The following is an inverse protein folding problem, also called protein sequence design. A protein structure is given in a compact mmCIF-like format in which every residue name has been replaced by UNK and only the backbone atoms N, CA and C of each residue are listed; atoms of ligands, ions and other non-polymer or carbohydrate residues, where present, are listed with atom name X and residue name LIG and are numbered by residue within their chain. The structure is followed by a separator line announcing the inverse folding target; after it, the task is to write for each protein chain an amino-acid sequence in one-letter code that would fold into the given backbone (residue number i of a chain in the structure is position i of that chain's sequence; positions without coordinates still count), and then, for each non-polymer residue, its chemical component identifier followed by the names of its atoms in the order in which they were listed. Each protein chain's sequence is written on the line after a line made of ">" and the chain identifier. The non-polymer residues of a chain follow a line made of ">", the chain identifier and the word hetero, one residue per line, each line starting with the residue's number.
data_IF_632711870335
#
_entry.id   IF_632711870335
#
_cell.length_a   1.000
_cell.length_b   1.000
_cell.length_c   1.000
_cell.angle_alpha   90.00
_cell.angle_beta   90.00
_cell.angle_gamma   90.00
#
_symmetry.space_group_name_H-M   'P 1'
#
loop_
_entity.id
_entity.type
_entity.pdbx_description
1 polymer ?
#
# COMPACT_ATOMS: atom_id res chain seq x y z
N UNK A 1 -72.28 -35.71 -27.44
CA UNK A 1 -71.87 -36.75 -26.38
C UNK A 1 -72.70 -36.48 -25.28
N UNK A 2 -73.60 -36.88 -25.30
CA UNK A 2 -73.73 -37.93 -24.06
C UNK A 2 -74.11 -36.86 -22.50
N UNK A 3 -75.59 -36.71 -21.96
CA UNK A 3 -76.16 -37.24 -21.21
C UNK A 3 -75.90 -37.05 -19.68
N UNK A 4 -76.77 -36.81 -18.72
CA UNK A 4 -78.54 -37.29 -18.31
C UNK A 4 -78.44 -36.43 -17.29
N UNK A 5 -79.86 -35.76 -16.87
CA UNK A 5 -81.26 -36.64 -16.50
C UNK A 5 -81.38 -38.04 -15.00
N UNK A 6 -82.68 -37.28 -14.27
CA UNK A 6 -82.78 -37.89 -13.22
C UNK A 6 -83.12 -37.04 -11.76
N UNK A 7 -84.06 -36.34 -11.29
CA UNK A 7 -85.18 -36.76 -11.36
C UNK A 7 -85.59 -38.13 -10.09
N UNK A 8 -85.98 -38.12 -8.93
CA UNK A 8 -86.74 -39.25 -8.37
C UNK A 8 -87.06 -38.47 -6.99
N UNK A 9 -88.46 -38.53 -6.52
CA UNK A 9 -89.24 -38.50 -5.38
C UNK A 9 -89.62 -39.24 -4.31
N UNK A 10 -89.27 -38.94 -2.73
CA UNK A 10 -90.06 -39.33 -1.74
C UNK A 10 -91.02 -40.70 -1.26
N UNK A 11 -91.00 -41.21 -0.28
CA UNK A 11 -91.25 -40.04 0.94
C UNK A 11 -91.09 -40.85 2.18
N UNK A 12 -91.71 -40.03 3.41
CA UNK A 12 -91.90 -40.19 4.95
C UNK A 12 -91.77 -41.51 5.51
N UNK A 13 -91.58 -41.28 6.88
CA UNK A 13 -91.85 -41.75 8.20
C UNK A 13 -91.33 -40.65 9.09
N UNK A 14 -92.08 -40.18 10.20
CA UNK A 14 -91.94 -39.57 11.18
C UNK A 14 -91.92 -39.99 12.87
N UNK A 15 -90.91 -39.44 13.75
CA UNK A 15 -90.93 -39.84 14.90
C UNK A 15 -90.47 -38.74 15.46
N UNK A 16 -91.37 -38.49 16.50
CA UNK A 16 -91.40 -36.97 17.35
C UNK A 16 -90.60 -37.39 18.35
N UNK A 17 -89.43 -36.54 18.40
CA UNK A 17 -89.31 -35.95 20.11
C UNK A 17 -88.75 -34.44 19.92
N UNK A 18 -89.86 -33.56 20.10
CA UNK A 18 -89.97 -32.23 20.20
C UNK A 18 -89.39 -31.94 22.12
N UNK A 19 -88.37 -31.84 22.52
CA UNK A 19 -88.12 -31.13 23.76
C UNK A 19 -88.15 -30.03 23.45
N UNK A 20 -89.51 -29.06 23.29
CA UNK A 20 -89.40 -27.58 23.27
C UNK A 20 -89.10 -27.40 24.74
N UNK A 21 -87.75 -27.52 24.92
CA UNK A 21 -87.55 -26.37 25.98
C UNK A 21 -87.80 -25.14 25.53
N UNK A 22 -87.99 -23.99 26.58
CA UNK A 22 -88.68 -22.33 26.15
C UNK A 22 -87.04 -22.21 25.97
N UNK A 23 -87.15 -21.26 24.53
CA UNK A 23 -85.89 -20.95 24.19
C UNK A 23 -85.71 -19.77 25.05
N UNK A 24 -84.85 -19.77 26.00
CA UNK A 24 -84.33 -18.37 26.83
C UNK A 24 -83.98 -17.15 26.66
N UNK A 25 -85.30 -17.02 25.77
CA UNK A 25 -84.66 -16.06 25.02
C UNK A 25 -83.83 -14.71 25.75
N UNK A 26 -84.14 -14.64 27.16
CA UNK A 26 -83.39 -13.52 28.09
C UNK A 26 -81.77 -13.77 28.06
N UNK A 27 -81.64 -15.35 28.00
CA UNK A 27 -80.13 -15.81 28.20
C UNK A 27 -79.01 -15.33 26.61
N UNK A 28 -80.22 -15.19 25.56
CA UNK A 28 -79.79 -14.92 24.22
C UNK A 28 -79.84 -13.52 24.15
N UNK A 29 -80.16 -12.87 25.00
CA UNK A 29 -80.19 -11.38 24.73
C UNK A 29 -78.92 -10.97 25.36
N UNK A 30 -79.17 -11.64 26.78
CA UNK A 30 -77.53 -11.47 26.83
C UNK A 30 -76.53 -11.53 26.46
N UNK A 31 -76.14 -12.93 25.84
CA UNK A 31 -75.47 -13.18 25.06
C UNK A 31 -74.94 -11.82 23.81
N UNK A 32 -75.87 -12.23 23.24
CA UNK A 32 -75.81 -10.84 22.00
C UNK A 32 -75.44 -9.54 22.97
N UNK A 33 -75.77 -8.83 23.90
CA UNK A 33 -75.17 -7.19 24.47
C UNK A 33 -73.87 -7.91 25.10
N UNK A 34 -73.38 -9.35 25.80
CA UNK A 34 -71.82 -9.46 25.35
C UNK A 34 -70.80 -9.01 24.32
N UNK A 35 -71.84 -10.21 23.44
CA UNK A 35 -70.63 -10.06 21.93
C UNK A 35 -70.98 -9.06 21.25
N UNK A 36 -71.67 -7.80 21.34
CA UNK A 36 -71.63 -6.90 20.89
C UNK A 36 -70.65 -5.84 21.81
N UNK A 37 -70.41 -5.87 22.81
CA UNK A 37 -69.56 -5.36 24.02
C UNK A 37 -67.78 -5.73 23.52
N UNK A 38 -67.89 -6.72 23.63
CA UNK A 38 -66.60 -7.79 22.97
C UNK A 38 -66.01 -6.95 21.44
N UNK A 39 -66.92 -7.23 20.63
CA UNK A 39 -66.88 -6.86 18.83
C UNK A 39 -66.56 -5.23 19.51
N UNK A 40 -67.32 -4.32 20.38
CA UNK A 40 -66.52 -2.99 20.51
C UNK A 40 -65.48 -2.52 20.65
N UNK A 41 -65.42 -3.48 21.83
CA UNK A 41 -63.61 -3.63 22.60
C UNK A 41 -62.42 -4.27 21.47
N UNK A 42 -62.54 -5.21 20.75
CA UNK A 42 -61.57 -5.81 19.71
C UNK A 42 -61.35 -4.87 18.60
N UNK A 43 -62.76 -4.03 18.08
CA UNK A 43 -62.62 -2.90 17.20
C UNK A 43 -62.13 -1.98 17.79
N UNK A 44 -61.72 -1.30 18.48
CA UNK A 44 -61.39 0.00 19.21
C UNK A 44 -59.71 -0.69 19.39
N UNK A 45 -59.77 -1.96 19.86
CA UNK A 45 -58.33 -2.48 20.07
C UNK A 45 -57.76 -2.61 18.62
N UNK A 46 -58.11 -2.66 17.40
CA UNK A 46 -57.49 -3.24 15.90
C UNK A 46 -57.17 -1.05 15.78
N UNK A 47 -58.39 -0.78 15.84
CA UNK A 47 -58.26 0.86 15.69
C UNK A 47 -56.65 1.30 16.13
N UNK A 48 -56.44 1.20 17.76
CA UNK A 48 -55.58 1.44 18.16
C UNK A 48 -54.29 0.65 17.75
N UNK A 49 -54.19 -0.15 17.01
CA UNK A 49 -52.87 -1.34 17.17
C UNK A 49 -52.90 -0.59 15.25
N UNK A 50 -53.58 -0.42 14.60
CA UNK A 50 -53.42 0.04 13.50
C UNK A 50 -53.14 1.66 13.01
N UNK A 51 -53.57 2.31 14.37
CA UNK A 51 -52.89 3.90 14.43
C UNK A 51 -51.27 3.76 14.30
N UNK A 52 -51.18 2.63 16.19
CA UNK A 52 -49.66 2.23 15.89
C UNK A 52 -48.96 2.05 15.20
N UNK A 53 -49.60 0.78 14.21
CA UNK A 53 -48.41 0.52 13.25
C UNK A 53 -48.59 1.68 12.01
N UNK A 54 -49.24 2.60 12.22
CA UNK A 54 -49.04 3.82 11.14
C UNK A 54 -48.01 4.73 11.31
N UNK A 55 -47.66 4.59 12.85
CA UNK A 55 -46.99 5.84 13.69
C UNK A 55 -45.63 4.95 13.24
N UNK A 56 -45.02 3.64 13.43
CA UNK A 56 -43.95 2.81 13.54
C UNK A 56 -43.54 2.55 11.91
N UNK A 57 -44.26 2.81 10.78
CA UNK A 57 -43.91 2.76 9.34
C UNK A 57 -43.31 4.44 9.10
N UNK A 58 -44.63 5.16 9.84
CA UNK A 58 -43.85 6.48 9.52
C UNK A 58 -41.93 6.89 10.36
N UNK A 59 -42.02 6.13 11.67
CA UNK A 59 -40.51 6.16 11.89
C UNK A 59 -39.57 5.87 10.90
N UNK A 60 -40.18 4.54 10.54
CA UNK A 60 -39.04 3.20 9.53
C UNK A 60 -38.97 4.14 8.39
N UNK A 61 -39.64 4.39 7.77
CA UNK A 61 -39.77 5.48 7.01
C UNK A 61 -38.39 6.30 6.98
N UNK A 62 -38.57 7.46 7.97
CA UNK A 62 -37.56 8.48 8.66
C UNK A 62 -36.34 7.69 9.06
N UNK A 63 -36.43 6.70 9.44
CA UNK A 63 -35.10 6.22 10.26
C UNK A 63 -33.87 5.65 8.87
N UNK A 64 -34.65 5.15 7.57
CA UNK A 64 -34.62 4.74 6.29
C UNK A 64 -34.18 5.94 5.66
N UNK A 65 -34.50 6.80 5.57
CA UNK A 65 -34.48 8.36 4.88
C UNK A 65 -32.98 8.95 5.53
N UNK A 66 -33.42 8.90 6.91
CA UNK A 66 -31.46 9.65 7.74
C UNK A 66 -30.64 8.88 7.53
N UNK A 67 -30.26 7.36 7.38
CA UNK A 67 -29.68 6.27 7.20
C UNK A 67 -29.28 6.15 5.68
N UNK A 68 -30.14 6.81 4.79
CA UNK A 68 -29.33 7.27 3.48
C UNK A 68 -28.68 8.54 3.36
N UNK A 69 -28.80 9.55 4.16
CA UNK A 69 -28.40 10.59 3.83
C UNK A 69 -26.80 10.82 4.78
N UNK A 70 -27.00 10.30 6.08
CA UNK A 70 -25.70 9.52 6.82
C UNK A 70 -24.58 9.33 5.54
N UNK A 71 -25.25 8.00 5.29
CA UNK A 71 -24.57 7.60 4.70
C UNK A 71 -23.65 7.81 3.24
N UNK A 72 -24.46 9.14 2.12
CA UNK A 72 -23.85 9.92 1.53
C UNK A 72 -22.89 10.78 1.92
N UNK A 73 -23.54 11.12 3.21
CA UNK A 73 -22.36 12.31 3.95
C UNK A 73 -21.15 11.93 4.41
N UNK A 74 -21.48 10.75 5.07
CA UNK A 74 -20.31 9.64 5.14
C UNK A 74 -19.38 9.34 4.18
N UNK A 75 -19.90 9.07 3.37
CA UNK A 75 -18.91 8.34 1.97
C UNK A 75 -18.46 9.64 1.17
N UNK A 76 -19.17 10.85 1.45
CA UNK A 76 -18.40 12.35 0.95
C UNK A 76 -17.12 12.71 1.42
N UNK A 77 -17.13 12.65 3.04
CA UNK A 77 -16.60 12.99 3.83
C UNK A 77 -15.65 12.26 3.62
N UNK A 78 -15.78 11.20 4.03
CA UNK A 78 -14.43 9.99 3.51
C UNK A 78 -13.62 9.89 2.26
N UNK A 79 -14.45 10.21 1.25
CA UNK A 79 -13.40 10.36 -0.38
C UNK A 79 -12.69 12.03 -0.12
N UNK A 80 -13.25 12.97 0.42
CA UNK A 80 -12.64 14.42 0.64
C UNK A 80 -11.32 14.39 1.05
N UNK A 81 -11.90 13.45 2.64
CA UNK A 81 -10.38 13.16 3.28
C UNK A 81 -9.36 12.48 2.70
N UNK A 82 -9.44 11.66 2.02
CA UNK A 82 -8.77 10.53 1.40
C UNK A 82 -7.82 11.64 0.53
N UNK A 83 -8.53 12.36 -0.38
CA UNK A 83 -8.24 13.14 -1.21
C UNK A 83 -6.96 14.32 -0.95
N UNK A 84 -7.56 14.97 0.31
CA UNK A 84 -6.68 15.99 0.61
C UNK A 84 -5.49 15.04 1.53
N UNK A 85 -5.70 13.94 2.01
CA UNK A 85 -4.24 13.13 2.75
C UNK A 85 -3.39 13.08 1.40
N UNK A 86 -3.79 12.69 0.67
CA UNK A 86 -3.13 12.47 -0.80
C UNK A 86 -2.34 13.63 -1.44
N UNK A 87 -2.88 14.91 -1.59
CA UNK A 87 -2.69 16.36 -1.50
C UNK A 87 -1.74 16.51 -0.80
N UNK A 88 -1.64 16.43 0.85
CA UNK A 88 -0.59 16.52 1.57
C UNK A 88 0.28 16.02 1.72
N UNK A 89 0.39 14.66 1.31
CA UNK A 89 1.40 13.58 1.18
C UNK A 89 2.33 14.13 -0.12
N UNK A 90 1.66 14.27 -1.12
CA UNK A 90 2.31 14.88 -2.07
C UNK A 90 3.34 16.15 -2.25
N UNK A 91 2.31 17.32 -1.73
CA UNK A 91 3.14 18.72 -1.46
C UNK A 91 4.00 18.43 0.20
N UNK A 92 4.52 17.52 0.50
CA UNK A 92 5.15 16.96 1.65
C UNK A 92 6.50 16.58 1.02
N UNK A 93 6.37 15.62 -0.06
CA UNK A 93 7.58 14.35 -1.17
C UNK A 93 7.74 15.95 -1.39
N UNK A 94 7.28 16.50 -2.21
CA UNK A 94 7.78 17.82 -3.28
C UNK A 94 8.44 18.28 -2.42
N UNK A 95 8.25 18.98 -1.12
CA UNK A 95 9.54 19.87 0.02
C UNK A 95 10.24 18.86 -0.08
N UNK A 96 10.17 18.11 0.76
CA UNK A 96 11.29 17.01 1.14
C UNK A 96 12.24 16.95 -0.15
N UNK A 97 11.30 16.66 -1.11
CA UNK A 97 12.84 16.84 -2.74
C UNK A 97 13.54 18.09 -2.91
N UNK A 98 13.17 19.06 -2.81
CA UNK A 98 13.75 20.68 -2.96
C UNK A 98 14.49 20.67 -1.81
N UNK A 99 14.54 19.99 -0.31
CA UNK A 99 15.74 20.26 0.66
C UNK A 99 17.13 19.25 0.82
N UNK A 100 16.06 17.99 0.03
CA UNK A 100 17.01 16.72 -0.51
C UNK A 100 18.13 17.33 -1.99
N UNK A 101 17.38 17.89 -2.52
CA UNK A 101 18.16 18.76 -3.68
C UNK A 101 19.40 19.81 -3.26
N UNK A 102 18.85 20.71 -2.55
CA UNK A 102 19.77 21.18 -1.78
C UNK A 102 20.78 21.21 -1.14
N UNK A 103 20.94 19.85 -0.11
CA UNK A 103 21.86 19.37 1.06
C UNK A 103 22.77 19.07 -0.35
N UNK A 104 22.23 18.32 -1.47
CA UNK A 104 23.61 17.98 -2.58
C UNK A 104 24.24 18.19 -3.39
N UNK A 105 23.49 19.73 -3.53
CA UNK A 105 24.01 20.73 -4.22
C UNK A 105 25.25 21.71 -3.54
N UNK A 106 24.55 21.96 -2.37
CA UNK A 106 25.57 22.56 -1.37
C UNK A 106 26.73 22.33 -0.16
N UNK A 107 27.04 20.72 -1.14
CA UNK A 107 27.85 20.44 0.03
C UNK A 107 27.78 20.23 1.45
N UNK A 108 26.73 20.04 2.05
CA UNK A 108 26.26 19.71 3.56
C UNK A 108 25.65 18.53 3.42
N UNK A 109 26.07 17.33 3.08
CA UNK A 109 26.33 16.34 3.30
C UNK A 109 27.57 15.44 3.58
N UNK A 110 27.89 14.56 4.23
CA UNK A 110 29.13 13.68 4.00
C UNK A 110 29.35 13.40 3.07
N UNK A 111 30.65 12.85 2.78
CA UNK A 111 30.83 12.19 1.24
C UNK A 111 31.81 11.01 1.89
N UNK A 112 31.51 10.00 1.45
CA UNK A 112 32.20 8.93 1.25
C UNK A 112 32.52 8.14 0.11
N UNK A 113 34.11 8.02 -0.31
CA UNK A 113 34.84 7.34 -1.25
C UNK A 113 35.85 8.08 -2.00
N UNK A 114 36.06 7.95 -2.92
CA UNK A 114 37.34 8.75 -3.45
C UNK A 114 37.48 9.96 -3.71
N UNK A 115 38.67 10.50 -3.66
CA UNK A 115 38.68 11.90 -4.78
C UNK A 115 38.06 12.04 -5.92
N UNK A 116 37.15 12.94 -6.24
CA UNK A 116 36.40 13.35 -7.43
C UNK A 116 37.54 14.39 -8.46
N UNK A 117 38.44 13.67 -8.60
CA UNK A 117 39.49 14.52 -9.93
C UNK A 117 39.47 13.86 -11.01
N UNK A 118 40.07 14.32 -11.88
CA UNK A 118 39.99 13.61 -13.39
C UNK A 118 40.90 13.00 -12.84
N UNK A 119 40.99 11.76 -13.57
CA UNK A 119 42.31 10.82 -13.56
C UNK A 119 42.45 10.32 -14.65
N UNK A 120 43.51 9.12 -15.14
CA UNK A 120 44.04 9.13 -16.71
C UNK A 120 43.91 7.57 -17.10
N UNK A 121 43.02 7.00 -16.25
CA UNK A 121 43.09 5.28 -16.68
C UNK A 121 41.88 5.17 -16.44
N UNK A 122 41.60 4.23 -17.26
CA UNK A 122 39.46 3.85 -17.15
C UNK A 122 39.97 2.25 -18.26
N UNK A 123 38.38 1.80 -17.47
CA UNK A 123 38.28 0.26 -18.00
C UNK A 123 37.38 0.23 -18.93
N UNK A 124 37.56 -0.30 -20.00
CA UNK A 124 37.00 -0.38 -21.62
C UNK A 124 36.03 -1.72 -21.28
N UNK A 125 35.61 -2.24 -20.38
CA UNK A 125 34.46 -3.30 -20.28
C UNK A 125 33.26 -3.27 -19.40
N UNK A 126 32.28 -3.63 -18.98
CA UNK A 126 31.50 -3.82 -17.92
C UNK A 126 32.35 -4.51 -16.84
N UNK A 127 31.56 -3.84 -15.76
CA UNK A 127 32.36 -4.25 -14.47
C UNK A 127 31.42 -3.55 -13.07
N UNK A 128 31.95 -4.54 -11.96
CA UNK A 128 30.97 -4.51 -10.35
C UNK A 128 32.64 -3.58 -10.17
N UNK A 129 32.75 -2.73 -9.70
CA UNK A 129 33.60 -1.75 -8.58
C UNK A 129 33.03 -2.32 -7.46
N UNK A 130 33.86 -2.78 -6.51
CA UNK A 130 33.71 -2.56 -4.70
C UNK A 130 34.78 -1.96 -3.95
N UNK A 131 34.32 -0.87 -3.23
CA UNK A 131 35.05 0.30 -2.68
C UNK A 131 35.16 -0.25 -1.02
N UNK A 132 36.90 -1.21 -1.06
CA UNK A 132 36.79 -1.38 0.33
C UNK A 132 37.79 -0.82 1.09
N UNK A 133 38.19 0.90 0.26
CA UNK A 133 38.84 1.39 0.86
C UNK A 133 38.38 2.41 1.92
N UNK A 134 37.21 2.95 1.16
CA UNK A 134 36.45 4.17 1.85
C UNK A 134 34.76 3.25 2.53
N UNK A 135 35.11 2.76 3.61
CA UNK A 135 33.92 1.91 4.29
C UNK A 135 33.11 3.18 4.69
N UNK A 136 31.76 2.76 5.39
CA UNK A 136 30.52 3.99 5.72
C UNK A 136 31.65 4.30 7.27
N UNK A 137 31.38 5.36 7.52
CA UNK A 137 32.24 5.80 8.99
C UNK A 137 31.68 5.33 9.88
N UNK A 138 29.97 6.16 9.60
CA UNK A 138 29.23 5.76 10.60
C UNK A 138 27.67 5.64 10.03
N UNK A 139 26.38 5.27 10.97
CA UNK A 139 25.58 4.62 10.42
C UNK A 139 24.71 6.06 9.71
N UNK A 140 23.71 6.04 8.91
CA UNK A 140 23.15 7.08 8.33
C UNK A 140 22.26 6.43 6.90
N UNK A 141 22.07 7.70 6.45
CA UNK A 141 20.78 7.56 5.00
C UNK A 141 21.96 8.46 3.56
N UNK A 142 22.16 7.47 2.84
CA UNK A 142 22.81 8.05 1.60
C UNK A 142 21.04 8.30 0.58
N UNK A 143 21.69 9.33 0.11
CA UNK A 143 21.12 10.30 -1.01
C UNK A 143 21.30 10.52 -2.10
N UNK A 144 22.62 10.18 -2.37
CA UNK A 144 23.20 10.31 -4.00
C UNK A 144 24.33 9.67 -3.91
N UNK A 145 25.21 9.97 -5.49
CA UNK A 145 26.45 9.48 -6.11
C UNK A 145 26.69 10.57 -6.20
N UNK A 146 28.38 10.83 -6.28
CA UNK A 146 29.22 11.45 -7.28
C UNK A 146 30.55 10.50 -7.87
N UNK A 147 30.17 11.37 -8.90
CA UNK A 147 31.95 10.51 -10.05
C UNK A 147 32.06 11.50 -10.37
N UNK A 148 33.47 11.58 -11.45
CA UNK A 148 34.26 12.24 -12.54
C UNK A 148 33.75 10.93 -13.24
N UNK A 149 33.02 11.49 -14.70
CA UNK A 149 33.20 10.76 -15.73
C UNK A 149 33.33 11.32 -16.80
N UNK A 150 34.13 10.21 -17.75
CA UNK A 150 34.82 11.00 -19.22
C UNK A 150 33.67 10.95 -20.51
N UNK A 151 32.58 9.82 -20.08
CA UNK A 151 31.53 9.65 -21.36
C UNK A 151 30.54 9.43 -20.50
N UNK A 152 29.43 9.91 -21.02
CA UNK A 152 28.20 9.36 -20.73
C UNK A 152 27.53 7.66 -21.18
N UNK A 153 26.93 7.37 -19.64
CA UNK A 153 26.82 6.01 -19.48
C UNK A 153 25.94 5.90 -18.14
N UNK A 154 25.68 4.46 -18.13
CA UNK A 154 24.55 4.30 -17.09
C UNK A 154 25.48 3.69 -16.11
N UNK A 155 24.52 3.37 -14.57
CA UNK A 155 25.38 2.80 -13.52
C UNK A 155 24.61 2.79 -12.44
N UNK A 156 24.94 1.90 -11.40
CA UNK A 156 23.53 1.59 -10.69
C UNK A 156 24.95 1.17 -8.93
N UNK A 157 24.36 1.53 -8.28
CA UNK A 157 24.72 1.79 -6.93
C UNK A 157 24.49 0.66 -6.23
N UNK A 158 25.33 0.26 -5.29
CA UNK A 158 24.95 -1.40 -4.50
C UNK A 158 25.60 -0.82 -2.66
N UNK A 159 24.74 -1.52 -1.86
CA UNK A 159 25.53 -1.45 -0.66
C UNK A 159 25.75 -2.65 -0.28
N UNK A 160 27.15 -3.64 0.63
CA UNK A 160 27.72 -4.04 1.25
C UNK A 160 27.31 -4.17 2.28
N UNK A 161 27.03 -5.43 3.26
CA UNK A 161 27.00 -5.66 4.47
C UNK A 161 28.22 -6.64 4.56
N UNK A 162 29.01 -6.75 5.39
CA UNK A 162 29.85 -7.27 6.04
C UNK A 162 29.14 -8.47 7.07
N UNK A 163 29.08 -9.72 6.34
CA UNK A 163 28.27 -10.09 7.56
C UNK A 163 29.35 -11.93 7.09
N UNK A 164 29.88 -12.18 8.66
CA UNK A 164 30.74 -12.85 8.68
C UNK A 164 32.26 -12.01 7.51
N UNK A 165 32.79 -13.60 7.09
CA UNK A 165 33.82 -12.99 6.23
C UNK A 165 33.15 -12.97 4.85
N UNK A 166 32.12 -12.24 4.33
CA UNK A 166 31.46 -11.89 3.24
C UNK A 166 30.53 -10.95 3.03
N UNK A 167 30.89 -10.38 1.86
CA UNK A 167 29.86 -8.87 1.56
C UNK A 167 28.69 -9.60 1.36
N UNK A 168 27.79 -8.87 1.66
CA UNK A 168 26.25 -8.84 1.57
C UNK A 168 25.49 -8.21 0.76
N UNK A 169 25.24 -8.27 -0.51
CA UNK A 169 24.57 -7.22 -1.13
C UNK A 169 23.09 -6.54 -0.38
N UNK A 170 22.91 -5.59 0.32
CA UNK A 170 21.80 -5.16 1.15
C UNK A 170 20.95 -4.36 0.33
N UNK A 171 21.34 -3.79 -0.72
CA UNK A 171 20.27 -2.35 -1.75
C UNK A 171 21.46 -2.89 -2.42
N UNK A 172 20.20 -2.32 -3.81
CA UNK A 172 20.63 -2.12 -4.87
C UNK A 172 19.94 -0.78 -5.34
N UNK A 173 20.43 0.56 -5.84
CA UNK A 173 20.20 1.52 -6.56
C UNK A 173 18.88 1.46 -7.67
N UNK A 174 18.22 2.45 -8.00
CA UNK A 174 17.55 2.35 -9.36
C UNK A 174 18.91 3.16 -10.22
N UNK A 175 18.57 2.00 -11.80
CA UNK A 175 19.93 2.67 -13.11
C UNK A 175 19.95 3.99 -12.69
N UNK A 176 20.71 4.59 -13.00
CA UNK A 176 21.09 6.11 -12.86
C UNK A 176 22.01 6.03 -14.35
N UNK A 177 21.33 7.12 -14.84
CA UNK A 177 21.63 7.39 -16.59
C UNK A 177 22.81 8.69 -16.32
N UNK A 178 23.59 8.33 -16.66
CA UNK A 178 24.54 9.65 -16.79
C UNK A 178 24.62 10.29 -18.21
N UNK A 179 23.89 11.55 -18.52
CA UNK A 179 24.13 11.79 -20.22
C UNK A 179 25.48 13.12 -20.30
N UNK A 180 25.94 13.24 -19.19
CA UNK A 180 26.96 14.21 -19.47
C UNK A 180 28.30 13.69 -18.61
N UNK A 181 29.39 14.63 -19.37
CA UNK A 181 30.78 14.16 -18.69
C UNK A 181 31.10 15.36 -17.50
N UNK A 182 32.60 15.08 -17.24
CA UNK A 182 32.63 15.76 -15.75
C UNK A 182 32.58 14.98 -14.52
N UNK A 183 32.51 16.42 -13.23
CA UNK A 183 31.70 16.03 -11.92
C UNK A 183 30.27 15.86 -12.29
N UNK A 184 29.54 14.90 -12.00
CA UNK A 184 28.13 14.84 -11.94
C UNK A 184 28.16 14.32 -10.56
N UNK A 185 26.72 15.19 -10.53
CA UNK A 185 26.30 14.40 -8.89
C UNK A 185 25.26 14.02 -8.82
N UNK A 186 24.30 13.07 -8.47
CA UNK A 186 22.78 12.61 -8.80
C UNK A 186 22.11 12.03 -7.72
N UNK A 187 21.37 12.61 -7.31
CA UNK A 187 20.60 11.67 -6.15
C UNK A 187 19.78 10.86 -6.26
N UNK A 188 19.51 9.82 -5.37
CA UNK A 188 18.95 8.61 -5.85
C UNK A 188 17.36 8.70 -5.31
N UNK A 189 16.69 7.90 -6.57
CA UNK A 189 15.39 8.04 -6.32
C UNK A 189 14.64 7.48 -4.77
N UNK A 190 15.27 6.57 -4.37
CA UNK A 190 14.96 5.99 -3.12
C UNK A 190 16.14 5.78 -1.82
N UNK A 191 16.67 6.71 -1.40
CA UNK A 191 17.38 6.96 -0.01
C UNK A 191 17.18 5.61 0.63
N UNK A 192 18.24 5.02 1.20
CA UNK A 192 18.95 3.90 1.60
C UNK A 192 19.74 4.10 3.38
N UNK A 193 19.18 3.32 4.08
CA UNK A 193 19.82 3.30 5.54
C UNK A 193 21.29 2.56 5.25
N UNK A 194 22.22 3.08 5.79
CA UNK A 194 23.40 2.69 6.11
C UNK A 194 23.83 2.00 7.39
N UNK A 195 25.06 1.14 8.26
CA UNK A 195 25.06 0.77 8.90
C UNK A 195 27.06 1.13 8.23
N UNK A 196 27.62 1.34 9.67
CA UNK A 196 28.97 1.66 10.07
C UNK A 196 29.84 0.22 9.61
N UNK A 197 30.88 1.04 8.54
CA UNK A 197 31.19 -0.61 8.14
C UNK A 197 30.88 -1.23 6.84
N UNK A 198 29.42 -0.81 6.40
CA UNK A 198 29.32 -1.13 4.99
C UNK A 198 30.11 -0.22 4.02
N UNK A 199 30.04 -1.04 2.72
CA UNK A 199 30.98 -0.78 1.86
C UNK A 199 29.96 -0.45 0.56
N UNK A 200 30.62 0.09 -0.37
CA UNK A 200 29.83 0.86 -1.27
C UNK A 200 30.41 0.08 -2.64
N UNK A 201 29.52 -0.54 -3.86
CA UNK A 201 30.15 -0.94 -5.03
C UNK A 201 29.11 -0.03 -6.12
N UNK A 202 29.91 -0.43 -7.07
CA UNK A 202 29.33 0.81 -8.32
C UNK A 202 29.34 -0.76 -9.68
N UNK A 203 28.02 -0.82 -9.81
CA UNK A 203 27.86 -1.27 -11.01
C UNK A 203 28.14 -0.42 -12.15
N UNK A 204 28.95 -1.21 -13.19
CA UNK A 204 28.81 -0.34 -14.94
C UNK A 204 28.37 -1.39 -15.69
N UNK A 205 26.90 -1.69 -16.11
CA UNK A 205 26.70 -2.65 -17.43
C UNK A 205 27.38 -2.50 -18.49
N UNK A 206 27.96 -1.38 -19.34
CA UNK A 206 28.45 -0.55 -20.57
C UNK A 206 30.59 -1.07 -19.54
N UNK A 207 31.04 -0.38 -20.72
CA UNK A 207 32.42 -0.08 -20.37
C UNK A 207 32.51 1.10 -19.65
N UNK A 208 33.21 0.83 -18.35
CA UNK A 208 33.15 2.02 -17.40
C UNK A 208 33.75 3.05 -17.22
N UNK A 209 33.24 4.16 -17.13
CA UNK A 209 33.67 5.33 -18.09
C UNK A 209 34.14 6.08 -16.34
N UNK A 210 34.43 5.64 -15.75
CA UNK A 210 34.68 6.75 -14.55
C UNK A 210 36.97 6.09 -14.57
N UNK A 211 37.07 7.28 -14.54
CA UNK A 211 38.61 7.49 -14.31
C UNK A 211 39.07 6.79 -12.70
N UNK A 212 40.31 6.06 -12.93
CA UNK A 212 41.04 5.54 -11.95
C UNK A 212 42.34 5.76 -11.92
N UNK A 213 43.36 5.72 -10.45
CA UNK A 213 45.07 5.63 -10.75
C UNK A 213 45.22 4.12 -9.66
N UNK A 214 46.33 3.93 -9.62
CA UNK A 214 46.64 2.76 -9.38
C UNK A 214 47.80 3.07 -8.62
N UNK A 215 47.81 2.22 -6.89
CA UNK A 215 48.70 2.51 -5.84
C UNK A 215 47.85 3.22 -4.80
N UNK A 216 47.32 3.32 -4.53
CA UNK A 216 46.47 4.35 -3.61
C UNK A 216 44.88 3.94 -3.07
N UNK A 217 44.53 3.42 -3.46
CA UNK A 217 42.88 2.78 -3.18
C UNK A 217 43.01 1.36 -2.83
N UNK A 218 41.95 0.83 -2.82
CA UNK A 218 41.44 -0.70 -2.20
C UNK A 218 40.15 -1.37 -3.28
N UNK A 219 39.67 -0.31 -4.04
CA UNK A 219 38.70 -0.82 -5.18
C UNK A 219 39.06 -2.00 -5.97
N UNK A 220 38.50 -3.09 -5.65
CA UNK A 220 38.86 -4.51 -5.93
C UNK A 220 37.49 -4.13 -7.04
N UNK A 221 37.23 -5.50 -8.17
CA UNK A 221 36.06 -5.66 -9.27
C UNK A 221 36.24 -7.01 -9.66
N UNK A 222 34.83 -6.96 -10.50
CA UNK A 222 34.12 -8.37 -11.10
C UNK A 222 33.78 -7.79 -12.46
N UNK A 223 34.47 -9.12 -13.46
CA UNK A 223 34.08 -8.78 -14.66
C UNK A 223 33.13 -9.33 -15.04
N UNK A 224 32.30 -8.45 -15.71
CA UNK A 224 30.85 -9.46 -16.39
C UNK A 224 29.50 -10.00 -15.33
N UNK A 225 29.80 -9.24 -14.19
CA UNK A 225 29.11 -10.00 -13.04
C UNK A 225 28.26 -8.86 -12.41
N UNK A 226 27.26 -9.06 -11.99
CA UNK A 226 26.22 -7.76 -11.46
C UNK A 226 25.56 -8.63 -10.24
N UNK A 227 26.10 -8.50 -9.36
CA UNK A 227 25.73 -8.52 -7.58
C UNK A 227 24.02 -8.21 -7.42
N UNK A 228 22.98 -9.19 -7.38
CA UNK A 228 21.38 -8.56 -7.27
C UNK A 228 21.53 -8.74 -5.70
N UNK A 229 20.45 -7.65 -4.95
CA UNK A 229 20.06 -8.13 -3.12
C UNK A 229 20.04 -9.46 -2.70
N UNK A 230 20.79 -9.87 -1.39
CA UNK A 230 20.44 -11.02 -1.30
C UNK A 230 21.66 -12.05 -1.97
N UNK A 231 22.31 -11.43 -2.81
CA UNK A 231 23.85 -12.42 -2.91
C UNK A 231 24.94 -11.93 -1.97
N UNK A 232 26.05 -12.47 -2.39
CA UNK A 232 26.79 -12.88 -1.44
C UNK A 232 28.15 -13.03 -1.94
N UNK A 233 29.29 -12.48 -1.57
CA UNK A 233 30.36 -12.67 -2.01
C UNK A 233 31.57 -12.33 -1.36
N UNK A 234 32.75 -13.44 -1.53
CA UNK A 234 33.88 -12.93 -0.07
C UNK A 234 35.22 -11.76 -1.01
N UNK A 235 35.09 -11.04 0.01
CA UNK A 235 36.42 -10.08 -0.80
C UNK A 235 37.63 -10.98 -1.37
N UNK A 236 38.01 -11.88 -0.98
CA UNK A 236 39.08 -12.69 -1.65
C UNK A 236 39.08 -12.86 -3.36
N UNK A 237 37.66 -13.18 -3.61
CA UNK A 237 37.12 -13.20 -4.88
C UNK A 237 36.94 -12.05 -5.75
N UNK A 238 36.78 -11.11 -5.22
CA UNK A 238 37.44 -9.80 -5.99
C UNK A 238 38.61 -10.00 -6.77
N UNK A 239 38.91 -9.23 -7.80
CA UNK A 239 40.02 -9.11 -8.70
C UNK A 239 40.39 -7.99 -8.23
N UNK A 240 41.69 -8.08 -8.93
CA UNK A 240 42.57 -6.00 -8.92
C UNK A 240 43.14 -5.75 -7.61
N UNK A 241 43.39 -6.53 -6.49
CA UNK A 241 43.89 -6.46 -5.56
C UNK A 241 45.70 -5.51 -4.92
N UNK A 242 46.45 -6.45 -6.28
CA UNK A 242 47.28 -6.17 -6.13
C UNK A 242 47.57 -4.88 -6.92
N UNK A 243 46.60 -4.26 -7.62
CA UNK A 243 46.58 -2.92 -8.27
C UNK A 243 46.34 -1.64 -7.46
N UNK A 244 45.51 -1.84 -6.18
CA UNK A 244 45.47 -1.33 -5.22
C UNK A 244 44.67 0.37 -6.02
N UNK A 245 43.34 0.27 -6.86
CA UNK A 245 42.70 0.81 -7.28
C UNK A 245 41.76 1.69 -6.75
N UNK A 246 42.33 3.52 -7.28
CA UNK A 246 41.65 4.59 -6.72
C UNK A 246 40.53 5.22 -7.51
N UNK A 247 39.55 4.90 -7.39
CA UNK A 247 38.27 5.66 -8.48
C UNK A 247 37.84 7.12 -8.15
N UNK A 248 37.24 7.95 -8.81
CA UNK A 248 36.59 8.85 -9.07
C UNK A 248 35.22 9.28 -8.55
N UNK A 249 34.89 8.36 -7.41
CA UNK A 249 33.61 8.18 -7.07
C UNK A 249 33.27 8.12 -5.51
N UNK A 250 32.27 8.05 -5.58
CA UNK A 250 31.61 8.03 -4.16
C UNK A 250 30.21 8.29 -3.54
N UNK A 251 29.64 8.63 -2.95
CA UNK A 251 28.01 8.74 -2.40
C UNK A 251 28.28 9.72 -1.01
N UNK A 252 26.77 10.18 -1.44
CA UNK A 252 26.93 11.35 0.02
C UNK A 252 25.46 10.91 0.69
N UNK A 253 25.79 11.34 1.87
CA UNK A 253 24.17 11.01 2.71
C UNK A 253 24.36 12.20 4.56
N UNK A 254 23.85 11.26 5.09
CA UNK A 254 23.75 11.97 6.34
C UNK A 254 23.98 11.57 7.54
N UNK A 255 25.14 11.21 7.80
CA UNK A 255 25.71 10.00 8.67
C UNK A 255 25.94 10.88 10.18
N UNK A 256 25.75 10.14 11.12
CA UNK A 256 25.00 10.50 12.17
C UNK A 256 26.45 9.32 13.40
#
# INVERSE_FOLDING_TARGET
>A
MLRNLCLLSLPCILVLSGCQTPINVHELEKRNQSLQQQLAIKKNKIQALETERQQLQKALNESNRVRKIIGKEKSSRFNESTLLRSQVRRFLQEQIDVYKSFLVNNNLLDYVGGELVKRKQYDGRSLMLVDLKNEIPRAGVLTGVAAWFVKPTQMTVKVFRKIDNKLVVVWESHQLNISKTGLIKTRFHVTVGVEKGDVLGYYFPQAATVAFDKGTGDTRYLQHRNLRPGSSISPSSLEGEDQQRAYSLGVYGLLQ
#
